data_IF_047897213706
#
_entry.id   IF_047897213706
#
_cell.length_a   1.000
_cell.length_b   1.000
_cell.length_c   1.000
_cell.angle_alpha   90.00
_cell.angle_beta   90.00
_cell.angle_gamma   90.00
#
_symmetry.space_group_name_H-M   'P 1'
#
loop_
_entity.id
_entity.type
_entity.pdbx_description
1 polymer ?
#
# COMPACT_ATOMS: atom_id res chain seq x y z
N UNK A 1 -16.25 10.26 -4.80
CA UNK A 1 -15.92 10.57 -3.10
C UNK A 1 -14.17 10.20 -3.60
N UNK A 2 -13.29 11.06 -2.70
CA UNK A 2 -11.73 10.83 -3.05
C UNK A 2 -11.89 10.28 -1.53
N UNK A 3 -9.85 10.05 -1.45
CA UNK A 3 -9.44 9.78 -0.52
C UNK A 3 -9.81 10.41 1.11
N UNK A 4 -9.47 12.05 0.99
CA UNK A 4 -9.50 13.21 1.84
C UNK A 4 -10.75 13.24 2.28
N UNK A 5 -12.22 13.11 1.54
CA UNK A 5 -13.29 12.92 1.45
C UNK A 5 -14.04 12.16 2.59
N UNK A 6 -13.40 10.53 1.94
CA UNK A 6 -13.73 9.62 2.99
C UNK A 6 -12.96 9.69 4.25
N UNK A 7 -11.91 9.99 4.70
CA UNK A 7 -10.46 10.25 5.64
C UNK A 7 -12.13 11.67 6.29
N UNK A 8 -11.99 12.55 5.66
CA UNK A 8 -13.16 13.32 6.84
C UNK A 8 -14.38 12.91 7.38
N UNK A 9 -14.98 11.88 6.54
CA UNK A 9 -16.29 11.41 7.06
C UNK A 9 -16.55 10.35 7.69
N UNK A 10 -15.01 9.30 8.27
CA UNK A 10 -14.73 8.22 8.99
C UNK A 10 -13.46 8.94 9.88
N UNK A 11 -13.43 7.86 11.04
CA UNK A 11 -12.35 7.83 12.01
C UNK A 11 -11.92 6.21 11.67
N UNK A 12 -10.46 5.95 11.00
CA UNK A 12 -10.04 4.70 10.91
C UNK A 12 -9.12 4.59 12.15
N UNK A 13 -9.79 3.46 13.01
CA UNK A 13 -8.52 2.38 13.67
C UNK A 13 -7.42 1.54 13.11
N UNK A 14 -7.87 1.06 12.16
CA UNK A 14 -7.05 0.16 11.77
C UNK A 14 -7.01 0.12 10.53
N UNK A 15 -5.94 -0.84 9.40
CA UNK A 15 -5.97 -0.84 8.08
C UNK A 15 -6.87 -1.58 7.73
N UNK A 16 -7.03 -2.78 8.30
CA UNK A 16 -8.51 -3.50 7.66
C UNK A 16 -10.03 -2.78 7.77
N UNK A 17 -10.08 -2.15 8.76
CA UNK A 17 -11.53 -0.92 8.99
C UNK A 17 -11.50 0.00 7.61
N UNK A 18 -10.39 0.41 7.32
CA UNK A 18 -9.89 1.57 6.32
C UNK A 18 -10.37 0.59 4.97
N UNK A 19 -9.56 -0.75 4.48
CA UNK A 19 -10.27 -1.59 3.12
C UNK A 19 -11.37 -1.46 2.96
N UNK A 20 -12.40 -1.92 4.06
CA UNK A 20 -13.41 -2.61 4.34
C UNK A 20 -14.66 -1.24 3.56
N UNK A 21 -14.33 -0.15 3.97
CA UNK A 21 -14.47 0.99 3.32
C UNK A 21 -14.97 1.95 2.18
N UNK A 22 -13.28 1.04 1.73
CA UNK A 22 -13.10 1.38 0.35
C UNK A 22 -14.03 0.48 -0.32
N UNK A 23 -14.08 -0.98 0.16
CA UNK A 23 -14.78 -1.99 -0.52
C UNK A 23 -16.48 -1.59 -0.71
N UNK A 24 -16.75 -1.10 0.55
CA UNK A 24 -18.05 -0.95 1.07
C UNK A 24 -18.84 1.10 0.38
N UNK A 25 -17.36 1.25 -0.33
CA UNK A 25 -18.10 2.54 -1.17
C UNK A 25 -17.60 2.50 -2.57
N UNK A 26 -17.21 1.09 -3.30
CA UNK A 26 -17.05 0.78 -4.14
C UNK A 26 -15.71 1.99 -4.86
N UNK A 27 -14.74 2.41 -3.46
CA UNK A 27 -13.80 2.52 -4.21
C UNK A 27 -12.51 1.79 -4.39
N UNK A 28 -12.15 1.95 -5.91
CA UNK A 28 -10.94 0.49 -6.10
C UNK A 28 -9.96 1.08 -6.50
N UNK A 29 -9.68 2.34 -6.34
CA UNK A 29 -8.12 2.84 -7.20
C UNK A 29 -8.03 3.81 -6.66
N UNK A 30 -7.06 5.10 -6.77
CA UNK A 30 -6.64 6.30 -6.73
C UNK A 30 -6.51 6.56 -8.46
N UNK A 31 -7.15 7.72 -9.55
CA UNK A 31 -6.43 7.81 -10.53
C UNK A 31 -5.99 6.33 -11.45
N UNK A 32 -7.12 5.39 -11.57
CA UNK A 32 -6.47 4.09 -11.94
C UNK A 32 -5.21 4.31 -11.91
N UNK A 33 -4.26 4.31 -11.29
CA UNK A 33 -3.26 4.20 -10.84
C UNK A 33 -2.63 3.49 -9.87
N UNK A 34 -3.08 3.45 -8.59
CA UNK A 34 -3.18 2.98 -7.23
C UNK A 34 -4.27 1.85 -7.00
N UNK A 35 -3.85 0.74 -7.52
CA UNK A 35 -5.03 -0.49 -7.36
C UNK A 35 -5.47 -0.88 -5.94
N UNK A 36 -6.75 -1.14 -5.38
CA UNK A 36 -7.11 -1.19 -3.82
C UNK A 36 -6.93 -2.80 -3.66
N UNK A 37 -6.37 -3.35 -3.00
CA UNK A 37 -6.33 -4.89 -2.35
C UNK A 37 -7.71 -5.53 -2.00
N UNK A 38 -8.79 -5.12 -2.46
CA UNK A 38 -10.05 -5.46 -1.82
C UNK A 38 -10.51 -7.17 -1.48
N UNK A 39 -9.58 -7.95 -2.31
CA UNK A 39 -9.89 -9.58 -2.09
C UNK A 39 -8.83 -10.37 -1.72
N UNK A 40 -7.79 -9.64 -0.94
CA UNK A 40 -6.96 -10.61 -0.55
C UNK A 40 -5.61 -11.12 -1.74
N UNK A 41 -6.04 -11.31 -3.16
CA UNK A 41 -5.20 -11.53 -4.10
C UNK A 41 -4.23 -11.01 -3.76
N UNK A 42 -3.75 -9.44 -3.72
CA UNK A 42 -1.88 -9.03 -4.18
C UNK A 42 -1.41 -9.85 -2.76
N UNK A 43 -1.68 -10.09 -1.80
CA UNK A 43 -0.93 -10.38 -0.79
C UNK A 43 -0.52 -11.81 -0.56
N UNK A 44 -1.04 -13.16 -1.60
CA UNK A 44 -0.36 -14.35 -2.14
C UNK A 44 0.39 -13.84 -3.50
N UNK A 45 0.02 -13.17 -4.23
CA UNK A 45 1.04 -12.55 -5.29
C UNK A 45 2.30 -12.48 -4.91
N UNK A 46 2.11 -11.43 -4.16
CA UNK A 46 3.27 -10.62 -3.40
C UNK A 46 4.36 -11.91 -2.42
N UNK A 47 3.61 -12.36 -2.03
CA UNK A 47 4.39 -13.88 -0.92
C UNK A 47 4.67 -15.03 -2.00
N UNK A 48 3.97 -15.47 -2.98
CA UNK A 48 4.72 -16.15 -4.16
C UNK A 48 5.75 -15.45 -4.93
N UNK A 49 5.97 -14.34 -4.77
CA UNK A 49 7.22 -13.47 -5.85
C UNK A 49 8.11 -13.56 -4.79
N UNK A 50 8.41 -13.50 -3.45
CA UNK A 50 9.21 -13.35 -2.40
C UNK A 50 9.53 -15.40 -2.89
N UNK A 51 9.13 -15.84 -2.19
CA UNK A 51 9.28 -17.70 -2.35
C UNK A 51 10.38 -17.63 -3.87
N UNK A 52 9.72 -16.81 -5.25
CA UNK A 52 10.60 -17.74 -6.30
C UNK A 52 11.89 -16.84 -6.13
N UNK A 53 11.77 -15.62 -5.82
CA UNK A 53 13.30 -14.99 -5.96
C UNK A 53 13.97 -15.50 -4.53
N UNK A 54 13.85 -15.32 -4.05
CA UNK A 54 14.17 -16.06 -2.51
C UNK A 54 16.20 -15.38 -2.67
N UNK A 55 16.35 -13.84 -1.89
CA UNK A 55 17.52 -13.32 -1.88
C UNK A 55 17.78 -12.88 -0.72
N UNK A 56 18.64 -12.81 -0.03
CA UNK A 56 18.65 -11.84 1.09
C UNK A 56 18.97 -10.35 1.19
N UNK A 57 18.94 -9.86 -0.04
CA UNK A 57 18.93 -8.61 -0.27
C UNK A 57 17.29 -8.33 -0.49
N UNK A 58 16.18 -8.67 -0.91
CA UNK A 58 14.37 -8.81 -0.95
C UNK A 58 14.32 -9.05 0.67
N UNK A 59 12.62 -8.31 0.32
CA UNK A 59 12.32 -8.73 1.44
C UNK A 59 11.49 -9.67 1.66
N UNK A 60 11.48 -10.78 3.32
CA UNK A 60 11.00 -12.01 3.43
C UNK A 60 9.52 -12.34 3.63
N UNK A 61 8.86 -13.23 3.56
CA UNK A 61 7.66 -13.02 4.41
C UNK A 61 7.64 -13.02 5.94
N UNK A 62 9.03 -13.55 6.60
CA UNK A 62 8.84 -13.43 7.91
C UNK A 62 9.10 -11.42 8.35
N UNK A 63 9.42 -10.50 7.41
CA UNK A 63 9.74 -9.33 7.55
C UNK A 63 8.49 -8.66 7.10
N UNK A 64 7.58 -9.21 6.40
CA UNK A 64 6.34 -8.77 6.18
C UNK A 64 4.74 -9.63 6.68
N UNK A 65 5.06 -10.53 8.02
CA UNK A 65 4.08 -11.21 7.94
C UNK A 65 2.96 -10.45 8.76
N UNK A 66 3.46 -9.50 9.36
CA UNK A 66 2.36 -8.35 10.36
C UNK A 66 2.36 -6.78 9.49
N UNK A 67 2.52 -7.46 8.01
CA UNK A 67 2.15 -5.68 7.28
C UNK A 67 0.59 -6.33 6.28
N UNK A 68 0.02 -5.53 6.29
CA UNK A 68 -1.49 -5.77 5.41
C UNK A 68 -1.15 -5.18 4.48
N UNK A 69 -1.25 -5.54 2.88
CA UNK A 69 -1.19 -5.49 1.55
C UNK A 69 -2.72 -4.48 1.05
N UNK A 70 -2.39 -3.08 0.60
CA UNK A 70 -3.20 -2.39 0.42
C UNK A 70 -3.59 -2.23 -0.47
N UNK A 71 -2.34 -1.75 -1.69
CA UNK A 71 -2.68 -1.57 -3.13
C UNK A 71 -1.40 -2.24 -3.56
N UNK A 72 -1.36 -2.07 -5.22
CA UNK A 72 -0.42 -2.05 -6.03
C UNK A 72 -0.12 -0.98 -6.57
N UNK A 73 0.23 -0.67 -7.28
CA UNK A 73 0.54 0.34 -8.84
C UNK A 73 0.49 -0.63 -9.77
N UNK A 74 0.17 -0.01 -10.97
CA UNK A 74 0.39 -0.54 -12.19
C UNK A 74 1.23 -0.82 -12.74
N UNK A 75 2.81 -0.38 -12.28
CA UNK A 75 4.07 -0.93 -12.63
C UNK A 75 4.78 -1.96 -11.12
N UNK A 76 3.45 -2.72 -10.43
CA UNK A 76 3.44 -3.69 -9.53
C UNK A 76 4.51 -3.34 -8.62
N UNK A 77 4.43 -2.10 -8.27
CA UNK A 77 5.18 -1.61 -6.64
C UNK A 77 3.88 -1.77 -5.98
N UNK A 78 4.07 -2.26 -4.50
CA UNK A 78 3.30 -2.67 -3.58
C UNK A 78 3.42 -1.87 -2.39
N UNK A 79 1.79 -1.37 -1.89
CA UNK A 79 1.49 -0.38 -0.64
C UNK A 79 1.31 -1.27 0.37
N UNK A 80 1.89 -0.96 1.26
CA UNK A 80 1.91 -2.24 2.85
C UNK A 80 1.31 -0.84 3.84
N UNK A 81 0.79 -1.45 4.58
CA UNK A 81 0.29 -0.60 5.95
C UNK A 81 0.54 -1.71 7.25
N UNK A 82 1.15 -1.45 8.56
CA UNK A 82 1.10 -1.97 9.62
C UNK A 82 1.15 -0.67 10.87
N UNK A 83 0.16 -0.36 11.44
CA UNK A 83 -0.66 0.18 12.44
C UNK A 83 0.14 1.98 12.16
N UNK A 84 0.82 2.68 12.54
CA UNK A 84 1.02 3.87 12.21
C UNK A 84 2.35 3.81 11.12
N UNK A 85 2.39 2.80 10.71
CA UNK A 85 3.37 2.52 9.41
C UNK A 85 3.18 2.03 8.33
N UNK A 86 3.74 2.85 7.13
CA UNK A 86 3.24 2.84 5.81
C UNK A 86 4.76 2.36 5.07
N UNK A 87 4.51 1.02 4.09
CA UNK A 87 5.99 0.98 3.48
C UNK A 87 5.54 0.85 2.11
N UNK A 88 6.43 0.78 0.83
CA UNK A 88 6.43 1.02 -0.38
C UNK A 88 7.30 0.12 -0.84
N UNK A 89 6.91 -1.14 -1.67
CA UNK A 89 8.05 -2.04 -2.05
C UNK A 89 7.89 -1.77 -3.34
N UNK A 90 9.19 -1.86 -4.22
CA UNK A 90 8.98 -1.94 -5.58
C UNK A 90 8.98 -3.35 -6.33
N UNK A 91 8.75 -2.96 -7.50
CA UNK A 91 8.27 -4.27 -8.16
C UNK A 91 9.64 -5.11 -8.15
N UNK A 92 11.11 -4.74 -7.95
CA UNK A 92 11.94 -5.51 -7.65
C UNK A 92 12.13 -6.55 -6.49
N UNK A 93 11.57 -5.74 -5.10
CA UNK A 93 11.12 -6.38 -4.06
C UNK A 93 12.62 -6.05 -3.33
N UNK A 94 13.67 -5.25 -3.16
CA UNK A 94 14.77 -5.05 -2.70
C UNK A 94 14.05 -4.12 -1.54
N UNK A 95 14.82 -4.43 -0.40
CA UNK A 95 14.59 -3.82 0.54
C UNK A 95 15.66 -1.99 0.46
N UNK A 96 16.61 -2.49 -0.18
CA UNK A 96 17.00 -1.20 -0.11
C UNK A 96 16.64 0.01 -1.21
N UNK A 97 15.90 -0.21 -2.00
CA UNK A 97 15.09 0.39 -2.86
C UNK A 97 13.73 0.76 -2.20
N UNK A 98 13.02 0.18 -0.81
CA UNK A 98 11.88 0.58 -0.48
C UNK A 98 11.74 1.60 0.05
N UNK A 99 10.44 2.42 0.49
CA UNK A 99 10.36 3.36 0.76
C UNK A 99 9.06 3.21 2.77
N UNK A 100 9.64 3.96 3.87
CA UNK A 100 9.12 3.51 4.77
C UNK A 100 8.66 5.02 5.47
N UNK A 101 7.02 4.75 5.57
CA UNK A 101 6.93 5.99 6.42
C UNK A 101 5.95 5.69 7.70
N UNK A 102 6.31 7.06 8.44
CA UNK A 102 5.80 7.05 9.61
C UNK A 102 4.49 7.32 9.89
N UNK A 103 3.86 6.89 9.06
CA UNK A 103 1.83 7.25 8.76
C UNK A 103 1.12 6.14 8.69
N UNK A 104 0.06 6.48 9.52
CA UNK A 104 -1.07 4.95 8.81
C UNK A 104 -1.13 5.60 7.44
N UNK A 105 -1.56 4.23 6.80
CA UNK A 105 -2.33 3.93 5.34
C UNK A 105 -3.04 5.41 4.26
N UNK A 106 -3.88 5.95 5.24
CA UNK A 106 -5.00 6.96 4.82
C UNK A 106 -4.55 8.14 4.84
N UNK A 107 -3.01 8.69 5.71
CA UNK A 107 -2.84 9.41 5.84
C UNK A 107 -1.53 9.78 3.95
N UNK A 108 -0.85 8.71 4.36
CA UNK A 108 0.10 8.29 2.98
C UNK A 108 -0.63 8.81 1.95
N UNK A 109 -2.05 7.90 1.20
CA UNK A 109 -2.93 8.20 0.62
C UNK A 109 -3.65 9.63 0.26
N UNK A 110 -3.34 10.47 1.42
CA UNK A 110 -3.63 12.23 1.14
C UNK A 110 -3.14 12.24 0.53
N UNK A 111 -1.23 12.74 1.17
CA UNK A 111 -0.08 13.14 0.81
C UNK A 111 0.30 13.01 -0.22
N UNK A 112 0.04 11.66 -0.89
CA UNK A 112 0.12 11.21 -2.44
C UNK A 112 -1.00 11.98 -3.09
N UNK A 113 -1.93 12.08 -3.12
CA UNK A 113 -3.03 12.36 -3.69
C UNK A 113 -3.04 13.68 -3.91
N UNK A 114 -2.26 14.93 -2.58
CA UNK A 114 -2.37 16.27 -2.71
C UNK A 114 -0.69 16.47 -3.40
N UNK A 115 0.10 15.57 -3.88
CA UNK A 115 1.23 15.18 -4.67
C UNK A 115 3.20 16.03 -3.52
N UNK A 116 2.13 15.44 -2.20
CA UNK A 116 3.47 16.69 -0.80
C UNK A 116 4.13 14.84 -0.40
N UNK A 117 3.27 13.84 -0.46
CA UNK A 117 4.45 12.60 -0.17
C UNK A 117 5.80 12.95 -0.73
N UNK A 118 6.73 12.42 0.26
CA UNK A 118 8.34 12.35 -0.70
C UNK A 118 8.86 11.39 -1.24
N UNK A 119 7.74 10.95 -2.01
CA UNK A 119 8.42 9.20 -2.48
C UNK A 119 9.03 9.67 -3.74
N UNK A 120 9.69 8.42 -3.91
CA UNK A 120 10.70 8.54 -4.89
C UNK A 120 10.06 7.35 -5.96
N UNK A 121 9.17 6.28 -5.73
CA UNK A 121 8.77 5.32 -6.38
C UNK A 121 7.44 5.56 -7.08
N UNK A 122 6.37 5.77 -6.02
CA UNK A 122 4.79 6.43 -6.66
C UNK A 122 5.06 8.17 -6.99
N UNK A 123 5.07 7.78 -8.58
CA UNK A 123 5.03 9.26 -9.44
C UNK A 123 3.20 9.56 -9.95
N UNK A 124 2.90 10.11 -9.57
CA UNK A 124 1.39 10.84 -10.46
C UNK A 124 1.76 11.64 -11.46
N UNK A 125 1.83 11.41 -12.91
CA UNK A 125 2.26 11.99 -13.64
C UNK A 125 0.82 13.31 -13.84
#
# INVERSE_FOLDING_TARGET
MTIDELVAQHTFQTTSDFLDTLKNNNITDINEYLLFNLNDRMKEELFTNIDFLADDTLWSKEDLENFEVIAKTIDNDYLLSQGDTSLIIPSSLNKADSEIFDLPIWKLLIEFGEKTLPTSILALD
#
